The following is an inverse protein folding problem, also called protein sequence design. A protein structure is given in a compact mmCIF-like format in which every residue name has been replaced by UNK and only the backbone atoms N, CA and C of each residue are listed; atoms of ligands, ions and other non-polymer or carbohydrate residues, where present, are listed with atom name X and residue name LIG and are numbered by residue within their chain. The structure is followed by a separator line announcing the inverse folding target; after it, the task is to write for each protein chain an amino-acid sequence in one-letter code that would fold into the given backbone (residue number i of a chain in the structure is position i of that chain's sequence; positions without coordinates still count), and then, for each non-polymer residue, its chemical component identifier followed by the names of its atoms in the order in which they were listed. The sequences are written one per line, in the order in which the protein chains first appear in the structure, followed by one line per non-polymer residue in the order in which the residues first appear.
data_IF_210481288328
#
_entry.id   IF_210481288328
#
_cell.length_a   1.000
_cell.length_b   1.000
_cell.length_c   1.000
_cell.angle_alpha   90.00
_cell.angle_beta   90.00
_cell.angle_gamma   90.00
#
_symmetry.space_group_name_H-M   'P 1'
#
loop_
_entity.id
_entity.type
_entity.pdbx_description
1 polymer ?
#
# COMPACT_ATOMS: atom_id res chain seq x y z
N UNK A 1 3.69 1.69 9.16
CA UNK A 1 2.02 1.41 9.35
C UNK A 1 1.68 0.78 11.40
N UNK A 2 2.43 -0.60 11.39
CA UNK A 2 2.48 -0.62 12.71
C UNK A 2 3.26 -0.17 13.55
N UNK A 3 4.34 0.66 12.97
CA UNK A 3 5.04 1.40 13.83
C UNK A 3 4.22 2.52 14.31
N UNK A 4 3.49 3.31 13.09
CA UNK A 4 2.09 4.70 12.98
C UNK A 4 1.21 4.22 14.41
N UNK A 5 0.45 2.79 14.19
CA UNK A 5 -0.25 2.43 15.35
C UNK A 5 -0.14 2.46 16.83
N UNK A 6 1.47 1.94 16.64
CA UNK A 6 1.72 2.11 18.17
C UNK A 6 1.90 3.22 18.70
N UNK A 7 3.46 3.94 18.48
CA UNK A 7 3.84 5.11 18.83
C UNK A 7 4.30 5.96 18.02
N UNK A 8 4.04 5.81 16.95
CA UNK A 8 4.01 6.87 15.52
C UNK A 8 2.79 7.72 15.67
N UNK A 9 2.83 8.06 14.42
CA UNK A 9 2.03 9.83 14.05
C UNK A 9 0.18 9.35 14.52
N UNK A 10 0.02 8.24 14.45
CA UNK A 10 -1.74 8.12 15.06
C UNK A 10 -1.72 7.75 16.62
N UNK A 11 -0.93 7.38 17.54
CA UNK A 11 -0.95 7.23 18.91
C UNK A 11 -2.05 6.62 19.08
N UNK A 12 -2.74 5.26 18.37
CA UNK A 12 -3.81 4.86 18.53
C UNK A 12 -4.09 4.09 19.73
N UNK A 13 -2.78 3.34 20.57
CA UNK A 13 -2.70 3.05 21.67
C UNK A 13 -3.37 3.57 22.94
N UNK A 14 -2.93 5.20 22.58
CA UNK A 14 -2.96 6.31 23.95
C UNK A 14 -4.41 6.89 23.41
N UNK A 15 -5.20 6.76 22.49
CA UNK A 15 -6.83 7.16 22.04
C UNK A 15 -7.32 6.96 23.38
N UNK A 16 -8.34 7.56 24.20
CA UNK A 16 -9.61 7.19 24.98
C UNK A 16 -10.33 6.55 24.02
N UNK A 17 -10.52 6.12 22.45
CA UNK A 17 -11.14 5.53 21.80
C UNK A 17 -11.97 4.32 22.43
N UNK A 18 -12.96 3.67 22.06
CA UNK A 18 -13.86 2.63 22.62
C UNK A 18 -12.96 1.23 21.97
N UNK A 19 -12.93 0.44 22.76
CA UNK A 19 -12.06 -0.92 22.88
C UNK A 19 -12.19 -1.79 21.32
N UNK A 20 -13.54 -1.65 21.48
CA UNK A 20 -14.47 -2.44 20.55
C UNK A 20 -14.25 -1.96 18.85
N UNK A 21 -14.53 -0.32 18.77
CA UNK A 21 -14.24 0.27 17.66
C UNK A 21 -12.71 0.19 17.67
N UNK A 22 -11.72 0.16 18.49
CA UNK A 22 -10.63 0.19 17.24
C UNK A 22 -10.04 -0.89 17.66
N UNK A 23 -10.40 -2.14 17.96
CA UNK A 23 -10.30 -3.51 17.44
C UNK A 23 -10.74 -3.31 15.88
N UNK A 24 -12.36 -3.42 15.81
CA UNK A 24 -12.59 -3.44 14.18
C UNK A 24 -11.81 -2.91 13.29
N UNK A 25 -11.41 -1.12 13.29
CA UNK A 25 -10.63 -0.43 12.48
C UNK A 25 -9.32 -1.28 12.70
N UNK A 26 -8.66 -1.95 13.11
CA UNK A 26 -7.38 -2.68 12.96
C UNK A 26 -7.34 -3.46 12.69
N UNK A 27 -8.40 -4.14 12.45
CA UNK A 27 -8.98 -5.40 11.70
C UNK A 27 -9.18 -4.83 10.25
N UNK A 28 -9.90 -4.16 9.86
CA UNK A 28 -10.46 -3.36 8.49
C UNK A 28 -9.20 -2.62 7.91
N UNK A 29 -8.37 -2.35 9.01
CA UNK A 29 -6.93 -1.75 8.31
C UNK A 29 -5.76 -2.84 8.07
N UNK A 30 -5.92 -3.99 8.66
CA UNK A 30 -5.21 -5.07 8.41
C UNK A 30 -5.34 -6.02 7.16
N UNK A 31 -7.01 -6.18 6.87
CA UNK A 31 -7.63 -6.89 6.11
C UNK A 31 -7.83 -5.55 4.85
N UNK A 32 -7.16 -4.35 4.44
CA UNK A 32 -6.75 -3.15 3.53
C UNK A 32 -5.48 -3.65 2.99
N UNK A 33 -4.36 -4.26 3.98
CA UNK A 33 -3.22 -4.31 3.93
C UNK A 33 -2.73 -5.33 3.33
N UNK A 34 -3.55 -6.28 3.95
CA UNK A 34 -3.60 -7.98 2.84
C UNK A 34 -3.88 -7.93 1.76
N UNK A 35 -5.01 -6.64 1.55
CA UNK A 35 -5.45 -7.17 -0.33
C UNK A 35 -4.34 -6.26 -0.90
N UNK A 36 -3.85 -5.15 -0.48
CA UNK A 36 -3.01 -4.42 -1.21
C UNK A 36 -1.57 -5.00 -1.45
N UNK A 37 -1.09 -6.17 -0.28
CA UNK A 37 0.05 -6.98 -0.72
C UNK A 37 -0.21 -8.01 -1.71
N UNK A 38 -1.21 -8.52 -1.39
CA UNK A 38 -1.77 -9.81 -2.58
C UNK A 38 -1.82 -9.15 -4.32
N UNK A 39 -2.12 -7.40 -4.26
CA UNK A 39 -1.91 -6.75 -5.35
C UNK A 39 -0.83 -7.05 -5.63
N UNK A 40 0.15 -6.48 -4.83
CA UNK A 40 1.46 -5.86 -5.28
C UNK A 40 2.05 -6.90 -5.76
N UNK A 41 1.84 -8.53 -4.92
CA UNK A 41 2.28 -9.78 -5.12
C UNK A 41 2.31 -10.17 -6.83
N UNK A 42 0.63 -10.49 -7.40
CA UNK A 42 0.44 -10.14 -8.99
C UNK A 42 1.08 -9.60 -9.84
N UNK A 43 1.46 -7.72 -9.37
CA UNK A 43 2.27 -6.92 -10.34
C UNK A 43 3.65 -7.67 -9.99
N UNK A 44 4.35 -7.83 -8.99
CA UNK A 44 5.63 -8.26 -9.12
C UNK A 44 5.97 -10.14 -9.96
N UNK A 45 4.77 -10.43 -9.92
CA UNK A 45 4.98 -12.00 -10.64
C UNK A 45 5.23 -11.36 -12.07
N UNK A 46 4.03 -10.16 -12.67
CA UNK A 46 3.70 -9.86 -13.96
C UNK A 46 4.92 -8.87 -14.26
N UNK A 47 6.12 -8.66 -13.44
CA UNK A 47 7.08 -7.94 -13.64
C UNK A 47 7.39 -6.54 -14.13
N UNK A 48 5.93 -6.07 -13.55
CA UNK A 48 5.41 -4.61 -13.71
C UNK A 48 5.72 -3.38 -12.91
N UNK A 49 6.62 -3.90 -11.97
CA UNK A 49 6.91 -3.22 -10.64
C UNK A 49 8.48 -2.09 -11.24
N UNK A 50 8.47 -2.41 -12.12
CA UNK A 50 9.59 -0.98 -12.10
C UNK A 50 9.07 -0.15 -13.25
N UNK A 51 7.55 -0.25 -13.66
CA UNK A 51 6.93 0.65 -14.55
C UNK A 51 6.14 1.39 -12.97
N UNK A 52 5.70 0.79 -12.91
CA UNK A 52 4.88 1.57 -11.81
C UNK A 52 5.78 2.29 -10.30
N UNK A 53 6.81 1.91 -10.35
CA UNK A 53 7.92 2.33 -8.99
C UNK A 53 9.25 2.21 -9.47
N UNK A 54 9.74 3.28 -9.29
CA UNK A 54 11.29 3.79 -9.15
C UNK A 54 12.22 2.38 -8.33
N UNK A 55 13.08 1.89 -9.20
CA UNK A 55 13.53 1.33 -8.68
C UNK A 55 14.67 1.86 -7.75
N UNK A 56 15.14 1.15 -6.16
CA UNK A 56 15.75 1.61 -5.30
C UNK A 56 17.51 1.82 -5.63
N UNK A 57 17.67 2.66 -5.45
CA UNK A 57 18.77 3.38 -5.72
C UNK A 57 20.08 2.34 -5.27
N UNK A 58 21.09 2.16 -5.59
CA UNK A 58 22.19 1.36 -4.80
C UNK A 58 22.69 1.91 -3.58
N UNK A 59 22.72 3.40 -3.28
CA UNK A 59 22.68 4.13 -2.23
C UNK A 59 21.71 4.12 -0.49
N UNK A 60 20.88 3.38 -1.29
CA UNK A 60 19.57 3.54 0.21
C UNK A 60 19.42 2.44 0.07
N UNK A 61 19.56 2.29 1.66
CA UNK A 61 18.89 1.19 2.41
C UNK A 61 17.57 0.87 2.42
N UNK A 62 16.79 2.02 2.32
CA UNK A 62 15.45 2.40 2.78
C UNK A 62 14.82 2.30 1.45
N UNK A 63 13.40 1.44 1.71
CA UNK A 63 12.50 1.36 0.12
C UNK A 63 12.11 2.79 0.16
N UNK A 64 12.19 3.57 -0.98
CA UNK A 64 11.13 4.68 -1.04
C UNK A 64 9.59 4.78 -1.13
N UNK A 65 9.01 3.54 -0.90
CA UNK A 65 7.51 3.95 -1.33
C UNK A 65 7.53 2.50 -0.13
N UNK A 66 6.26 2.29 0.50
CA UNK A 66 5.75 0.82 1.57
C UNK A 66 5.27 0.06 0.22
N UNK A 67 5.49 -1.26 0.77
CA UNK A 67 4.90 -2.18 -0.18
C UNK A 67 3.42 -2.26 -0.24
N UNK A 68 2.26 -1.50 0.39
CA UNK A 68 1.17 -1.15 0.90
C UNK A 68 1.15 0.63 -0.53
N UNK A 69 1.80 1.45 -0.52
CA UNK A 69 1.41 2.31 -1.40
C UNK A 69 1.50 1.58 -2.52
N UNK A 70 2.72 1.02 -2.70
CA UNK A 70 2.68 0.30 -4.02
C UNK A 70 1.37 -0.19 -4.57
N UNK A 71 1.05 -1.39 -4.03
CA UNK A 71 0.06 -1.68 -4.14
C UNK A 71 -1.24 -1.30 -4.55
N UNK A 72 -1.38 -0.07 -3.22
CA UNK A 72 -2.59 0.29 -3.59
C UNK A 72 -2.96 1.60 -4.62
N UNK A 73 -1.41 2.52 -5.05
CA UNK A 73 -1.64 3.44 -6.22
C UNK A 73 -0.76 2.60 -7.72
N UNK A 74 0.08 1.53 -7.51
CA UNK A 74 -0.04 0.60 -8.76
C UNK A 74 -1.16 0.53 -9.27
N UNK A 75 -2.31 -0.34 -8.57
CA UNK A 75 -3.63 -0.71 -9.05
C UNK A 75 -4.25 0.60 -10.07
N UNK A 76 -4.50 1.74 -9.46
CA UNK A 76 -4.90 2.98 -10.60
C UNK A 76 -4.19 3.53 -11.97
N UNK A 77 -2.37 3.20 -11.27
CA UNK A 77 -1.52 3.18 -12.64
C UNK A 77 -2.59 2.27 -13.74
N UNK A 78 -2.01 1.01 -13.07
CA UNK A 78 -2.46 -0.24 -14.34
C UNK A 78 -3.91 0.19 -14.95
N UNK A 79 -5.04 0.88 -14.18
CA UNK A 79 -6.16 0.94 -14.61
C UNK A 79 -6.30 1.98 -15.46
N UNK A 80 -5.46 3.19 -15.03
CA UNK A 80 -5.14 4.53 -16.12
C UNK A 80 -4.61 4.09 -17.55
N UNK A 81 -3.48 3.21 -17.28
CA UNK A 81 -2.68 2.75 -18.27
C UNK A 81 -4.31 2.33 -19.20
N UNK A 82 -4.91 0.77 -18.69
CA UNK A 82 -5.63 0.64 -19.48
C UNK A 82 -6.69 1.15 -20.06
N UNK A 83 -7.17 2.39 -19.30
CA UNK A 83 -8.18 3.78 -20.17
C UNK A 83 -7.45 3.93 -21.21
N UNK A 84 -6.39 4.79 -21.21
CA UNK A 84 -6.00 5.30 -22.12
C UNK A 84 -5.78 4.38 -23.50
N UNK A 85 -5.48 3.08 -23.24
CA UNK A 85 -5.20 2.55 -24.05
C UNK A 85 -6.33 2.05 -25.33
N UNK A 86 -7.57 1.72 -24.40
CA UNK A 86 -8.90 1.11 -24.73
C UNK A 86 -9.51 2.25 -25.50
N UNK A 87 -9.13 4.27 -25.14
CA UNK A 87 -9.94 4.58 -25.63
C UNK A 87 -9.29 5.43 -26.46
N UNK A 88 -8.06 5.07 -27.37
CA UNK A 88 -7.11 5.44 -28.20
C UNK A 88 -8.25 5.62 -29.50
N UNK A 89 -7.93 6.49 -30.31
CA UNK A 89 -8.82 6.03 -31.83
C UNK A 89 -7.87 4.95 -32.53
#
# INVERSE_FOLDING_TARGET
MFRDCKTGGYNLEGSKANPDRLMRLIFLIALAMTSAWLHRQRTKFQKQESYICRIQEKSKTTKRHSNFWIGLYGQNWIIAWNRIFLESP
#
